data_IF_667657181000
#
_entry.id   IF_667657181000
#
_cell.length_a   1.000
_cell.length_b   1.000
_cell.length_c   1.000
_cell.angle_alpha   90.00
_cell.angle_beta   90.00
_cell.angle_gamma   90.00
#
_symmetry.space_group_name_H-M   'P 1'
#
loop_
_entity.id
_entity.type
_entity.pdbx_description
1 polymer ?
#
# COMPACT_ATOMS: atom_id res chain seq x y z
N UNK A 1 0.18 12.88 -6.14
CA UNK A 1 0.13 12.74 -7.66
C UNK A 1 0.17 11.39 -7.77
N UNK A 2 -0.50 11.18 -9.26
CA UNK A 2 -0.59 9.91 -9.88
C UNK A 2 1.05 10.33 -10.87
N UNK A 3 1.58 9.22 -11.61
CA UNK A 3 2.77 9.59 -12.59
C UNK A 3 2.46 10.70 -14.08
N UNK A 4 0.50 10.44 -14.05
CA UNK A 4 0.55 11.08 -15.49
C UNK A 4 0.32 12.93 -14.75
N UNK A 5 0.22 12.74 -13.41
CA UNK A 5 -0.51 14.32 -12.79
C UNK A 5 -1.74 14.92 -13.11
N UNK A 6 -2.55 13.77 -13.43
CA UNK A 6 -3.81 14.09 -13.62
C UNK A 6 -4.74 13.63 -12.51
N UNK A 7 -4.43 13.03 -11.52
CA UNK A 7 -5.11 12.53 -10.23
C UNK A 7 -4.28 12.99 -8.97
N UNK A 8 -5.18 13.27 -7.95
CA UNK A 8 -4.95 13.69 -6.80
C UNK A 8 -5.79 13.04 -5.79
N UNK A 9 -4.64 12.15 -4.75
CA UNK A 9 -5.00 11.48 -3.86
C UNK A 9 -4.96 11.53 -2.33
N UNK A 10 -5.92 11.93 -1.57
CA UNK A 10 -5.95 12.45 -0.64
C UNK A 10 -6.35 11.32 0.80
N UNK A 11 -5.67 11.01 1.57
CA UNK A 11 -5.41 10.19 2.60
C UNK A 11 -5.94 11.26 3.86
N UNK A 12 -7.31 10.93 4.08
CA UNK A 12 -8.13 11.76 5.63
C UNK A 12 -7.73 11.12 6.87
N UNK A 13 -6.32 11.88 7.66
CA UNK A 13 -6.21 10.87 8.97
C UNK A 13 -6.59 11.68 10.07
N UNK A 14 -7.02 13.11 10.17
CA UNK A 14 -7.66 13.22 11.06
C UNK A 14 -9.04 12.98 11.00
N UNK A 15 -9.54 12.40 12.27
CA UNK A 15 -10.54 11.95 12.66
C UNK A 15 -12.11 13.12 12.78
N UNK A 16 -11.57 14.55 13.51
CA UNK A 16 -12.14 15.39 13.05
C UNK A 16 -13.04 15.58 11.48
N UNK A 17 -12.25 15.77 11.08
CA UNK A 17 -12.16 15.71 9.22
C UNK A 17 -13.47 14.43 9.22
N UNK A 18 -12.62 13.26 9.25
CA UNK A 18 -13.83 11.93 8.85
C UNK A 18 -14.97 12.18 9.72
N UNK A 19 -15.55 13.40 10.69
CA UNK A 19 -16.85 12.85 11.01
C UNK A 19 -17.66 14.29 10.38
N UNK A 20 -17.06 14.74 9.68
CA UNK A 20 -17.76 15.85 8.91
C UNK A 20 -18.33 15.60 7.52
N UNK A 21 -19.75 16.12 7.08
CA UNK A 21 -20.43 15.99 6.39
C UNK A 21 -19.97 16.16 5.04
N UNK A 22 -19.24 17.50 5.32
CA UNK A 22 -18.16 17.62 4.15
C UNK A 22 -16.86 18.45 4.47
N UNK A 23 -15.81 18.78 3.65
CA UNK A 23 -14.51 18.95 4.48
C UNK A 23 -14.36 20.08 2.58
N UNK A 24 -13.43 21.32 3.19
CA UNK A 24 -12.66 22.07 1.91
C UNK A 24 -11.50 21.49 1.80
N UNK A 25 -11.12 21.68 0.23
CA UNK A 25 -9.86 21.42 0.33
C UNK A 25 -9.11 22.61 -0.52
N UNK A 26 -8.12 23.15 -0.18
CA UNK A 26 -7.82 23.84 -0.77
C UNK A 26 -6.20 23.73 -1.21
N UNK A 27 -6.26 23.86 -3.07
CA UNK A 27 -5.14 23.43 -3.43
C UNK A 27 -4.49 24.60 -4.36
N UNK A 28 -3.22 25.04 -4.17
CA UNK A 28 -2.26 25.90 -4.85
C UNK A 28 -1.55 24.72 -6.15
N UNK A 29 -1.68 24.98 -6.87
CA UNK A 29 -1.01 25.08 -8.21
C UNK A 29 -0.28 25.78 -8.67
N UNK A 30 0.83 25.35 -9.98
CA UNK A 30 1.21 27.02 -11.03
C UNK A 30 0.83 26.37 -11.82
N UNK A 31 0.32 27.61 -13.00
CA UNK A 31 -0.31 27.65 -13.93
C UNK A 31 0.54 29.04 -14.83
N UNK A 32 0.46 28.63 -16.35
CA UNK A 32 1.44 29.63 -16.93
C UNK A 32 0.25 30.80 -17.04
N UNK A 33 0.80 31.93 -17.03
CA UNK A 33 0.09 33.18 -17.25
C UNK A 33 0.08 33.67 -18.65
N UNK A 34 -0.85 34.81 -19.06
CA UNK A 34 -0.29 35.61 -20.58
C UNK A 34 0.94 35.38 -21.06
N UNK A 35 2.31 35.80 -20.41
CA UNK A 35 3.16 35.76 -20.55
C UNK A 35 4.66 34.61 -20.08
N UNK A 36 3.62 33.54 -20.29
CA UNK A 36 4.36 31.95 -19.77
C UNK A 36 5.12 32.10 -19.19
N UNK A 37 4.87 32.95 -17.86
CA UNK A 37 5.74 32.82 -16.59
C UNK A 37 4.51 31.77 -15.36
N UNK A 38 5.57 30.93 -15.00
CA UNK A 38 4.38 30.21 -13.49
C UNK A 38 4.25 31.26 -12.75
N UNK A 39 2.78 31.31 -12.13
CA UNK A 39 2.40 32.02 -11.23
C UNK A 39 1.51 31.02 -10.38
N UNK A 40 1.50 30.76 -9.45
CA UNK A 40 0.79 30.28 -8.30
C UNK A 40 -0.78 30.39 -8.25
N UNK A 41 -1.26 29.60 -8.67
CA UNK A 41 -3.24 29.73 -8.20
C UNK A 41 -3.75 28.88 -6.86
N UNK A 42 -4.55 29.18 -6.62
CA UNK A 42 -5.44 28.23 -5.60
C UNK A 42 -6.69 28.38 -5.93
N UNK A 43 -7.05 27.00 -6.16
CA UNK A 43 -8.57 26.75 -6.06
C UNK A 43 -8.98 26.07 -4.68
N UNK A 44 -10.17 26.24 -4.29
CA UNK A 44 -10.91 26.03 -3.49
C UNK A 44 -11.64 24.50 -3.62
N UNK A 45 -12.02 22.93 -3.80
CA UNK A 45 -12.86 22.82 -3.83
C UNK A 45 -13.57 21.53 -2.55
N UNK A 46 -15.30 21.67 -2.84
CA UNK A 46 -15.74 21.29 -1.58
C UNK A 46 -15.96 19.66 -1.84
N UNK A 47 -15.58 19.02 -0.92
CA UNK A 47 -15.76 17.50 -0.69
C UNK A 47 -16.80 17.46 -0.08
N UNK A 48 -17.84 16.47 -0.71
CA UNK A 48 -19.15 15.91 -0.08
C UNK A 48 -19.34 15.03 0.17
N UNK A 49 -19.42 14.73 1.58
CA UNK A 49 -20.04 12.96 2.23
C UNK A 49 -21.34 12.11 1.60
N UNK A 50 -21.30 11.96 0.58
CA UNK A 50 -22.48 11.61 0.24
C UNK A 50 -22.70 9.49 0.58
N UNK A 51 -23.89 9.41 1.77
CA UNK A 51 -24.29 8.31 2.37
C UNK A 51 -24.72 7.43 1.04
N UNK A 52 -24.43 6.26 1.18
CA UNK A 52 -24.82 5.51 0.23
C UNK A 52 -26.39 4.87 0.36
N UNK A 53 -27.00 5.18 -0.85
CA UNK A 53 -28.03 4.31 -0.65
C UNK A 53 -28.63 2.70 0.08
N UNK A 54 -28.45 3.03 0.86
CA UNK A 54 -28.81 1.05 1.47
C UNK A 54 -29.59 1.64 2.66
N UNK A 55 -29.81 0.27 3.16
CA UNK A 55 -30.68 0.05 4.47
C UNK A 55 -29.77 0.04 5.60
N UNK A 56 -30.36 0.34 6.55
CA UNK A 56 -29.92 0.58 7.42
C UNK A 56 -29.10 -0.47 8.19
N UNK A 57 -30.00 -2.08 7.93
CA UNK A 57 -28.78 -3.08 8.44
C UNK A 57 -27.69 -3.60 7.25
N UNK A 58 -28.20 -2.96 5.75
CA UNK A 58 -26.66 -3.02 5.38
C UNK A 58 -25.12 -2.19 5.58
N UNK A 59 -26.02 -1.09 6.16
CA UNK A 59 -24.96 0.37 6.19
C UNK A 59 -24.21 -0.67 7.68
N UNK A 60 -25.04 -0.96 8.62
CA UNK A 60 -24.31 -1.89 9.90
C UNK A 60 -23.22 -2.34 9.87
N UNK A 61 -24.10 -3.61 8.75
CA UNK A 61 -23.04 -4.74 8.38
C UNK A 61 -21.64 -4.14 7.41
N UNK A 62 -21.84 -2.74 6.88
CA UNK A 62 -20.85 -2.41 6.11
C UNK A 62 -19.88 -2.03 7.16
N UNK A 63 -20.26 -0.89 8.48
CA UNK A 63 -19.58 -0.58 9.49
C UNK A 63 -18.73 -1.34 10.18
N UNK A 64 -19.31 -3.08 10.57
CA UNK A 64 -18.69 -4.07 10.94
C UNK A 64 -17.72 -4.35 10.16
N UNK A 65 -18.07 -4.74 9.15
CA UNK A 65 -16.76 -5.20 7.90
C UNK A 65 -15.76 -4.24 8.05
N UNK A 66 -15.97 -3.02 7.97
CA UNK A 66 -14.68 -2.17 8.14
C UNK A 66 -14.03 -1.68 9.36
N UNK A 67 -14.63 -2.25 10.54
CA UNK A 67 -14.37 -2.42 11.95
C UNK A 67 -13.27 -3.29 12.12
N UNK A 68 -14.08 -4.80 11.25
CA UNK A 68 -12.89 -6.15 11.06
C UNK A 68 -11.83 -6.00 9.99
N UNK A 69 -12.17 -4.90 8.98
CA UNK A 69 -10.90 -4.91 8.05
C UNK A 69 -9.56 -5.45 8.68
N UNK A 70 -8.50 -6.11 7.95
CA UNK A 70 -7.55 -6.35 7.72
C UNK A 70 -6.61 -5.66 6.78
N UNK A 71 -5.52 -5.25 7.03
CA UNK A 71 -4.58 -4.52 5.53
C UNK A 71 -3.95 -5.94 4.79
N UNK A 72 -4.62 -5.63 3.28
CA UNK A 72 -4.43 -6.63 2.69
C UNK A 72 -3.22 -6.05 2.00
N UNK A 73 -1.99 -6.58 2.24
CA UNK A 73 -0.73 -7.02 1.13
C UNK A 73 -0.79 -7.87 0.31
N UNK A 74 -0.67 -7.17 -1.35
CA UNK A 74 -0.06 -7.99 -2.12
C UNK A 74 1.22 -8.47 -2.61
N UNK A 75 1.55 -9.79 -3.32
CA UNK A 75 2.80 -9.26 -3.37
C UNK A 75 2.97 -10.22 -5.18
N UNK A 76 4.00 -9.55 -6.10
CA UNK A 76 4.43 -10.39 -7.63
C UNK A 76 4.61 -11.30 -7.16
N UNK A 77 5.34 -12.15 -6.28
CA UNK A 77 5.58 -13.20 -6.20
C UNK A 77 4.49 -14.64 -6.56
N UNK A 78 5.13 -14.93 -7.24
CA UNK A 78 4.61 -16.20 -8.06
C UNK A 78 5.32 -17.06 -8.72
N UNK A 79 4.49 -18.54 -9.26
CA UNK A 79 5.36 -19.95 -9.36
C UNK A 79 6.29 -19.69 -10.85
N UNK A 80 6.40 -18.62 -11.30
CA UNK A 80 6.09 -18.00 -12.60
C UNK A 80 7.15 -16.89 -12.59
N UNK A 81 8.23 -16.65 -11.62
CA UNK A 81 8.88 -15.34 -11.15
C UNK A 81 10.13 -14.95 -12.01
N UNK A 82 9.86 -13.64 -12.42
CA UNK A 82 11.18 -13.66 -14.03
C UNK A 82 12.91 -13.27 -12.87
N UNK A 83 13.52 -13.40 -13.51
CA UNK A 83 14.93 -13.15 -12.97
C UNK A 83 14.94 -11.66 -12.62
N UNK A 84 14.50 -11.16 -13.78
CA UNK A 84 14.76 -9.50 -13.77
C UNK A 84 14.02 -9.00 -13.38
N UNK A 85 12.75 -9.37 -12.87
CA UNK A 85 11.71 -8.88 -11.72
C UNK A 85 12.38 -8.56 -10.25
N UNK A 86 12.34 -7.11 -10.05
CA UNK A 86 12.29 -7.20 -8.53
C UNK A 86 11.21 -7.80 -7.41
N UNK A 87 11.48 -8.52 -6.32
CA UNK A 87 10.25 -9.13 -5.61
C UNK A 87 9.69 -7.69 -4.84
N UNK A 88 8.59 -7.90 -4.99
CA UNK A 88 7.91 -6.13 -4.05
C UNK A 88 6.62 -6.57 -3.10
N UNK A 89 6.26 -6.10 -2.17
CA UNK A 89 4.79 -5.91 -1.38
C UNK A 89 4.30 -4.46 -2.07
N UNK A 90 2.93 -4.89 -2.05
CA UNK A 90 1.68 -3.51 -2.06
C UNK A 90 0.96 -3.63 -1.23
N UNK A 91 1.04 -2.71 -0.65
CA UNK A 91 -0.59 -2.44 0.31
C UNK A 91 -1.54 -1.10 -0.13
N UNK A 92 -2.83 -1.68 0.07
CA UNK A 92 -3.89 -0.84 -0.29
C UNK A 92 -3.97 0.07 0.13
N UNK A 93 -3.02 0.59 1.11
CA UNK A 93 -3.30 1.87 1.95
C UNK A 93 -1.76 2.69 2.13
N UNK A 94 -1.30 3.57 2.31
CA UNK A 94 0.11 4.07 2.56
C UNK A 94 0.10 3.55 4.31
N UNK A 95 1.65 2.84 4.17
CA UNK A 95 1.90 2.37 5.58
C UNK A 95 2.34 3.19 6.28
N UNK A 96 2.30 3.44 7.94
CA UNK A 96 2.70 4.01 8.54
C UNK A 96 3.87 3.52 9.75
N UNK A 97 3.79 2.05 9.69
CA UNK A 97 4.74 1.03 10.09
C UNK A 97 5.24 -0.06 9.76
N UNK A 98 6.71 -0.73 9.15
CA UNK A 98 6.33 -1.95 8.84
C UNK A 98 7.85 -2.76 9.35
N UNK A 99 7.87 -3.54 10.01
CA UNK A 99 8.82 -4.55 11.18
C UNK A 99 9.06 -5.27 10.11
N UNK A 100 10.40 -5.48 9.75
CA UNK A 100 11.46 -5.94 8.88
C UNK A 100 11.76 -7.64 9.11
N UNK A 101 11.49 -7.51 10.97
CA UNK A 101 11.89 -8.73 11.27
C UNK A 101 10.77 -10.02 11.19
N UNK A 102 9.71 -9.30 10.89
CA UNK A 102 8.36 -10.49 11.04
C UNK A 102 8.19 -10.70 9.59
N UNK A 103 9.10 -10.68 8.84
CA UNK A 103 9.09 -10.99 7.25
C UNK A 103 10.63 -12.29 7.42
N UNK A 104 9.98 -13.13 6.52
CA UNK A 104 11.12 -14.43 6.81
C UNK A 104 11.19 -14.54 5.42
N UNK A 105 11.96 -14.58 4.33
CA UNK A 105 13.12 -14.97 3.15
C UNK A 105 13.62 -16.28 3.76
N UNK A 106 12.55 -17.24 2.44
CA UNK A 106 13.88 -18.42 3.11
C UNK A 106 14.12 -19.22 1.61
N UNK A 107 14.77 -19.83 1.26
CA UNK A 107 15.22 -21.05 -0.18
C UNK A 107 14.99 -21.88 0.22
N UNK A 108 13.92 -22.74 0.00
CA UNK A 108 13.76 -24.14 -0.10
C UNK A 108 14.99 -25.26 -0.59
N UNK A 109 15.70 -25.76 0.19
CA UNK A 109 16.91 -26.49 -0.73
C UNK A 109 16.45 -28.33 0.25
N UNK A 110 15.77 -29.05 -1.34
CA UNK A 110 15.40 -30.09 -0.66
C UNK A 110 14.03 -30.12 0.23
N UNK A 111 14.18 -30.41 1.57
CA UNK A 111 13.11 -30.64 2.69
C UNK A 111 13.27 -28.95 3.62
N UNK A 112 14.34 -28.35 3.45
CA UNK A 112 15.06 -27.65 4.50
C UNK A 112 14.48 -26.21 3.60
N UNK A 113 14.62 -25.43 4.59
CA UNK A 113 14.48 -24.19 4.79
C UNK A 113 15.44 -23.43 5.08
N UNK A 114 16.39 -22.59 4.67
CA UNK A 114 17.42 -22.20 4.63
C UNK A 114 17.04 -20.71 4.64
N UNK A 115 16.95 -19.52 5.83
CA UNK A 115 16.53 -18.14 5.50
C UNK A 115 17.67 -17.37 5.16
N UNK A 116 17.04 -16.63 4.34
CA UNK A 116 18.36 -15.62 3.30
C UNK A 116 18.01 -14.69 3.82
N UNK A 117 19.09 -13.64 3.79
CA UNK A 117 19.22 -11.73 3.74
C UNK A 117 18.49 -11.34 2.72
N UNK A 118 17.84 -10.40 3.37
CA UNK A 118 16.93 -9.55 3.03
C UNK A 118 17.31 -7.91 2.92
N UNK A 119 16.87 -6.90 2.06
CA UNK A 119 16.10 -5.38 2.42
C UNK A 119 15.05 -4.99 2.28
N UNK A 120 14.16 -4.49 3.08
CA UNK A 120 12.99 -3.58 2.53
C UNK A 120 13.44 -1.95 2.14
N UNK A 121 12.96 -1.59 0.59
CA UNK A 121 13.30 0.02 0.48
C UNK A 121 11.88 -0.23 0.21
N UNK A 122 11.40 0.94 0.52
CA UNK A 122 10.37 1.94 -0.49
C UNK A 122 10.60 2.39 -1.19
N UNK A 123 9.48 2.29 -2.45
CA UNK A 123 9.74 2.25 -4.08
C UNK A 123 8.85 3.12 -4.76
N UNK A 124 8.35 4.18 -3.32
CA UNK A 124 7.67 5.34 -3.84
C UNK A 124 7.56 6.11 -2.64
N UNK A 125 7.19 7.63 -2.96
CA UNK A 125 7.18 8.32 -2.20
C UNK A 125 5.70 8.24 -1.17
N UNK A 126 4.81 7.71 -1.32
CA UNK A 126 3.75 7.51 -1.13
C UNK A 126 3.54 6.32 0.51
N UNK A 127 4.66 5.08 0.35
CA UNK A 127 4.62 4.50 1.36
C UNK A 127 3.76 3.23 0.95
N UNK A 128 2.87 2.67 -0.35
CA UNK A 128 1.86 1.68 -0.37
C UNK A 128 3.05 0.67 -1.29
N UNK A 129 4.02 0.76 -1.77
CA UNK A 129 4.99 -0.40 -2.13
C UNK A 129 6.52 -0.16 -1.61
N UNK A 130 6.71 -1.07 -1.43
CA UNK A 130 8.36 -1.63 -0.96
C UNK A 130 9.02 -2.71 -2.04
N UNK A 131 10.04 -2.73 -2.42
CA UNK A 131 11.07 -3.81 -2.61
C UNK A 131 11.86 -4.46 -1.86
N UNK A 132 11.65 -5.91 -1.95
CA UNK A 132 12.30 -7.18 -1.25
C UNK A 132 13.94 -7.26 -2.03
N UNK A 133 14.74 -6.33 -1.61
CA UNK A 133 15.94 -7.30 -2.32
C UNK A 133 16.95 -8.19 -1.48
N UNK A 134 16.72 -8.98 -2.46
CA UNK A 134 17.48 -10.47 -2.13
C UNK A 134 18.14 -10.73 -2.97
N UNK A 135 18.94 -11.58 -2.62
CA UNK A 135 20.11 -12.60 -3.39
C UNK A 135 19.39 -13.58 -4.29
N UNK A 136 18.72 -13.58 -5.01
CA UNK A 136 17.98 -15.02 -5.67
C UNK A 136 18.53 -15.37 -6.47
N UNK A 137 18.28 -16.83 -6.89
CA UNK A 137 19.28 -17.50 -7.72
C UNK A 137 18.30 -17.72 -8.45
N UNK A 138 18.67 -18.84 -10.12
CA UNK A 138 17.56 -19.18 -10.90
C UNK A 138 17.29 -20.40 -10.40
N UNK A 139 16.40 -21.02 -11.12
CA UNK A 139 15.59 -22.37 -10.80
C UNK A 139 15.50 -23.11 -9.43
N UNK A 140 15.67 -22.13 -8.32
CA UNK A 140 15.42 -22.23 -6.72
C UNK A 140 14.08 -22.15 -6.53
N UNK A 141 13.76 -22.32 -5.44
CA UNK A 141 12.62 -21.89 -5.09
C UNK A 141 12.84 -21.46 -3.69
N UNK A 142 11.70 -20.28 -3.54
CA UNK A 142 11.84 -19.52 -1.97
C UNK A 142 10.63 -19.70 -1.06
N UNK A 143 10.46 -18.82 -0.23
CA UNK A 143 9.30 -19.12 0.37
C UNK A 143 8.98 -17.70 1.42
N UNK A 144 8.33 -16.80 0.72
CA UNK A 144 8.29 -15.60 1.99
C UNK A 144 6.76 -15.18 2.67
N UNK A 145 7.36 -15.56 4.17
CA UNK A 145 6.43 -15.28 5.34
C UNK A 145 6.62 -14.01 5.37
N UNK A 146 4.99 -13.52 5.84
CA UNK A 146 5.08 -11.84 6.31
C UNK A 146 3.65 -12.10 7.65
N UNK A 147 4.21 -12.20 8.84
CA UNK A 147 3.41 -12.08 10.33
C UNK A 147 2.55 -11.29 10.41
N UNK A 148 1.49 -11.92 10.47
CA UNK A 148 0.66 -10.67 11.14
C UNK A 148 1.15 -9.78 12.22
N UNK A 149 0.36 -8.67 11.92
CA UNK A 149 0.87 -7.12 12.16
C UNK A 149 2.08 -6.52 11.60
N UNK A 150 3.24 -7.55 11.16
CA UNK A 150 4.22 -7.04 10.12
C UNK A 150 4.30 -5.39 9.24
N UNK A 151 2.77 -4.67 9.20
CA UNK A 151 2.76 -3.95 8.36
C UNK A 151 1.27 -3.15 8.74
N UNK A 152 1.61 -2.34 8.80
CA UNK A 152 0.52 -1.25 9.38
C UNK A 152 -0.49 -0.09 8.64
N UNK A 153 -1.08 0.06 8.27
CA UNK A 153 -1.60 1.34 7.92
C UNK A 153 -1.57 2.37 8.07
N UNK A 154 -1.70 3.70 7.91
CA UNK A 154 -2.00 5.30 8.69
C UNK A 154 -3.69 4.94 9.33
N UNK A 155 -4.29 4.39 9.00
CA UNK A 155 -5.46 4.03 9.95
C UNK A 155 -5.13 3.25 11.25
N UNK A 156 -4.22 2.59 11.39
CA UNK A 156 -3.93 1.76 12.67
C UNK A 156 -4.03 0.27 11.97
N UNK A 157 -5.10 -0.36 10.67
CA UNK A 157 -4.92 -1.35 10.51
C UNK A 157 -4.14 -2.25 9.99
N UNK A 158 -3.87 -3.90 10.96
CA UNK A 158 -2.43 -4.31 10.64
C UNK A 158 -2.73 -5.33 9.51
N UNK A 159 -1.85 -5.95 8.98
CA UNK A 159 -2.40 -6.96 8.15
C UNK A 159 -2.25 -8.46 8.86
N UNK A 160 -2.76 -9.86 8.48
CA UNK A 160 -2.65 -11.08 9.20
C UNK A 160 -1.84 -11.59 8.22
N UNK A 161 -1.45 -12.95 8.93
CA UNK A 161 -0.16 -13.70 7.92
C UNK A 161 -0.31 -13.92 6.49
N UNK A 162 0.67 -13.87 6.22
CA UNK A 162 0.72 -13.67 4.64
C UNK A 162 1.87 -15.32 3.87
N UNK A 163 1.66 -15.88 3.04
CA UNK A 163 2.61 -17.15 2.63
C UNK A 163 2.69 -16.75 1.40
N UNK A 164 3.58 -16.27 0.38
CA UNK A 164 4.20 -16.57 -0.78
C UNK A 164 5.23 -17.41 -1.14
N UNK A 165 4.79 -18.23 -2.53
CA UNK A 165 5.74 -19.28 -2.61
C UNK A 165 6.62 -19.24 -4.00
N UNK A 166 7.91 -18.44 -4.03
CA UNK A 166 8.45 -18.37 -5.63
C UNK A 166 9.19 -19.16 -6.05
N UNK A 167 9.32 -19.20 -7.33
CA UNK A 167 9.66 -20.17 -8.44
C UNK A 167 11.08 -19.39 -9.34
N UNK A 168 11.77 -18.94 -9.06
CA UNK A 168 12.58 -18.71 -10.42
C UNK A 168 12.60 -19.32 -11.70
N UNK A 169 12.21 -19.14 -12.53
CA UNK A 169 12.72 -19.37 -13.73
C UNK A 169 14.54 -18.57 -14.26
#
# INVERSE_FOLDING_TARGET
VNATNDTITYWLTDSLAIGQDSIYLEMTYLVSDSLYNLVPQTDTVLAVYRRPRMSEKAWESQQRKKRERKLEIKSNASSKFEIYDTLRIISAYPIDSIHAEMFHLAQKVDTIMQPIPFQLIPCDSIGMNYYILAALQPEQSYHLTIDSAAVRDIYGVCNDSTDYTIRLK
#
